data_IF_356878311709
#
_entry.id   IF_356878311709
#
_cell.length_a   1.000
_cell.length_b   1.000
_cell.length_c   1.000
_cell.angle_alpha   90.00
_cell.angle_beta   90.00
_cell.angle_gamma   90.00
#
_symmetry.space_group_name_H-M   'P 1'
#
loop_
_entity.id
_entity.type
_entity.pdbx_description
1 polymer ?
#
# COMPACT_ATOMS: atom_id res chain seq x y z
N UNK A 1 -0.71 3.89 -11.11
CA UNK A 1 -0.52 3.08 -9.99
C UNK A 1 -0.80 4.32 -9.08
N UNK A 2 -2.29 3.85 -8.83
CA UNK A 2 -2.59 4.50 -7.28
C UNK A 2 -1.61 4.42 -6.34
N UNK A 3 -1.00 5.50 -5.91
CA UNK A 3 -1.50 7.04 -5.90
C UNK A 3 -2.55 7.20 -4.90
N UNK A 4 -2.89 6.57 -3.76
CA UNK A 4 -3.22 7.18 -2.27
C UNK A 4 -1.94 7.80 -1.50
N UNK A 5 -2.99 9.28 -1.67
CA UNK A 5 -2.29 10.65 -0.65
C UNK A 5 -2.84 10.60 0.42
N UNK A 6 -1.84 10.98 1.81
CA UNK A 6 -2.92 11.61 3.14
C UNK A 6 -3.91 12.07 3.10
N UNK A 7 -4.69 11.84 3.58
CA UNK A 7 -6.20 13.09 3.86
C UNK A 7 -5.82 14.38 4.53
N UNK A 8 -5.82 14.95 3.38
CA UNK A 8 -5.81 16.87 3.35
C UNK A 8 -6.25 17.03 4.53
N UNK A 9 -5.72 18.00 5.80
CA UNK A 9 -5.79 18.61 6.80
C UNK A 9 -7.39 18.94 6.30
N UNK A 10 -7.27 20.13 6.09
CA UNK A 10 -8.67 20.56 4.93
C UNK A 10 -9.90 20.20 5.08
N UNK A 11 -9.92 18.56 4.28
CA UNK A 11 -10.94 17.99 4.61
C UNK A 11 -11.01 17.15 6.02
N UNK A 12 -10.29 17.17 6.94
CA UNK A 12 -10.46 16.60 8.37
C UNK A 12 -11.23 18.10 8.95
N UNK A 13 -10.79 19.39 8.80
CA UNK A 13 -10.87 20.87 9.25
C UNK A 13 -12.37 20.96 9.04
N UNK A 14 -13.09 20.93 7.85
CA UNK A 14 -14.37 21.16 7.10
C UNK A 14 -15.18 20.06 7.82
N UNK A 15 -14.74 18.45 8.07
CA UNK A 15 -15.30 17.93 9.00
C UNK A 15 -15.90 17.70 10.16
N UNK A 16 -15.15 18.47 10.46
CA UNK A 16 -14.67 18.86 12.09
C UNK A 16 -16.13 20.01 12.60
N UNK A 17 -15.66 21.25 11.35
CA UNK A 17 -16.34 22.46 11.51
C UNK A 17 -18.28 22.01 10.94
N UNK A 18 -18.13 21.11 10.33
CA UNK A 18 -19.42 20.28 9.70
C UNK A 18 -20.24 19.71 10.80
N UNK A 19 -19.96 19.41 11.87
CA UNK A 19 -20.67 18.46 12.42
C UNK A 19 -20.17 19.13 14.33
N UNK A 20 -19.56 20.05 14.09
CA UNK A 20 -18.95 21.40 15.20
C UNK A 20 -18.02 20.56 16.37
N UNK A 21 -17.38 19.83 15.71
CA UNK A 21 -16.39 19.05 16.85
C UNK A 21 -14.96 20.17 16.68
N UNK A 22 -14.62 20.53 18.17
CA UNK A 22 -13.61 21.53 19.13
C UNK A 22 -13.09 21.35 19.82
N UNK A 23 -11.56 22.07 19.86
CA UNK A 23 -10.87 22.02 21.28
C UNK A 23 -10.38 20.87 21.37
N UNK A 24 -10.54 19.94 22.50
CA UNK A 24 -9.70 18.88 22.67
C UNK A 24 -10.45 17.75 21.94
N UNK A 25 -11.44 17.64 21.49
CA UNK A 25 -12.25 16.71 20.59
C UNK A 25 -11.97 16.40 19.43
N UNK A 26 -11.74 18.06 19.03
CA UNK A 26 -10.80 18.29 17.49
C UNK A 26 -9.61 17.32 17.54
N UNK A 27 -8.96 17.91 18.18
CA UNK A 27 -7.32 17.30 18.81
C UNK A 27 -7.18 15.73 19.23
N UNK A 28 -8.21 15.40 19.72
CA UNK A 28 -8.09 13.54 19.82
C UNK A 28 -8.99 13.18 18.39
N UNK A 29 -9.75 13.44 17.74
CA UNK A 29 -10.36 13.08 16.28
C UNK A 29 -8.79 13.47 15.50
N UNK A 30 -8.58 14.44 15.06
CA UNK A 30 -7.60 14.47 14.46
C UNK A 30 -6.44 14.02 14.56
N UNK A 31 -5.82 13.34 15.69
CA UNK A 31 -5.00 12.33 16.26
C UNK A 31 -5.44 11.13 16.00
N UNK A 32 -6.63 10.71 15.67
CA UNK A 32 -7.05 9.42 15.74
C UNK A 32 -7.18 9.10 14.17
N UNK A 33 -7.99 10.36 13.59
CA UNK A 33 -7.96 10.19 12.03
C UNK A 33 -6.43 10.05 11.19
N UNK A 34 -5.31 11.01 12.28
CA UNK A 34 -4.28 10.77 11.26
C UNK A 34 -3.49 9.65 11.27
N UNK A 35 -3.58 8.80 12.77
CA UNK A 35 -2.95 7.38 13.13
C UNK A 35 -3.75 6.49 12.07
N UNK A 36 -5.21 6.34 11.80
CA UNK A 36 -5.35 5.40 10.61
C UNK A 36 -5.22 5.83 9.41
N UNK A 37 -5.18 6.79 9.00
CA UNK A 37 -4.43 6.86 7.67
C UNK A 37 -3.08 6.54 7.34
N UNK A 38 -2.36 6.92 8.40
CA UNK A 38 -0.76 6.21 8.39
C UNK A 38 -0.94 4.75 8.16
N UNK A 39 -1.30 4.13 9.28
CA UNK A 39 -1.10 2.54 9.14
C UNK A 39 -1.97 2.17 7.88
N UNK A 40 -3.43 2.79 7.08
CA UNK A 40 -3.30 2.47 5.97
C UNK A 40 -2.76 2.75 4.60
N UNK A 41 -1.88 3.94 4.91
CA UNK A 41 -1.17 3.93 3.10
C UNK A 41 -0.48 3.32 3.77
N UNK A 42 0.67 2.69 5.01
CA UNK A 42 1.58 1.82 4.89
C UNK A 42 1.37 0.52 4.57
N UNK A 43 -0.05 0.06 4.85
CA UNK A 43 -0.87 -1.64 4.18
C UNK A 43 -0.71 -1.42 3.28
N UNK A 44 -1.10 -0.31 2.30
CA UNK A 44 -1.46 -0.43 0.97
C UNK A 44 0.14 -0.36 0.24
N UNK A 45 1.10 0.40 1.04
CA UNK A 45 2.39 0.58 0.08
C UNK A 45 3.01 -0.87 -0.09
N UNK A 46 2.56 -1.58 1.12
CA UNK A 46 3.46 -2.83 1.51
C UNK A 46 2.66 -4.11 0.62
N UNK A 47 1.30 -3.88 0.34
CA UNK A 47 1.10 -4.89 -1.01
C UNK A 47 0.79 -4.66 -2.23
N UNK A 48 1.07 -2.90 -2.26
CA UNK A 48 2.35 -3.00 -3.83
C UNK A 48 3.70 -3.38 -3.99
N UNK A 49 4.11 -3.33 -2.55
CA UNK A 49 5.76 -4.04 -2.86
C UNK A 49 5.72 -5.80 -2.92
N UNK A 50 4.20 -6.30 -2.05
CA UNK A 50 4.72 -7.58 -2.15
C UNK A 50 3.86 -8.26 -3.53
N UNK A 51 3.30 -7.48 -4.24
CA UNK A 51 2.63 -7.34 -5.90
C UNK A 51 3.68 -7.37 -6.57
N UNK A 52 4.50 -6.36 -6.33
CA UNK A 52 5.81 -5.73 -7.37
C UNK A 52 6.75 -7.72 -7.30
N UNK A 53 7.15 -7.63 -5.96
CA UNK A 53 8.22 -8.79 -6.18
C UNK A 53 7.41 -9.76 -6.54
N UNK A 54 6.35 -10.39 -6.31
CA UNK A 54 5.71 -11.49 -7.19
C UNK A 54 5.57 -11.49 -8.48
N UNK A 55 5.24 -10.31 -9.07
CA UNK A 55 5.60 -10.08 -10.70
C UNK A 55 6.94 -10.60 -10.90
N UNK A 56 7.95 -9.98 -10.00
CA UNK A 56 9.17 -9.92 -10.46
C UNK A 56 10.16 -11.75 -10.46
N UNK A 57 9.56 -11.93 -10.01
CA UNK A 57 9.60 -13.78 -9.11
C UNK A 57 9.57 -14.44 -10.49
N UNK A 58 8.02 -14.36 -11.34
CA UNK A 58 7.07 -14.82 -11.37
C UNK A 58 8.26 -14.49 -13.32
N UNK A 59 8.42 -13.39 -13.38
CA UNK A 59 9.63 -13.04 -14.55
C UNK A 59 10.90 -13.70 -14.75
N UNK A 60 11.27 -13.99 -13.43
CA UNK A 60 12.78 -14.57 -13.26
C UNK A 60 12.62 -15.90 -13.56
N UNK A 61 11.28 -16.80 -12.77
CA UNK A 61 11.18 -18.16 -13.29
C UNK A 61 10.94 -18.48 -14.62
N UNK A 62 10.53 -17.56 -14.82
CA UNK A 62 9.99 -17.56 -16.72
C UNK A 62 11.13 -17.62 -17.37
N UNK A 63 12.11 -16.58 -17.43
CA UNK A 63 13.42 -16.01 -18.07
C UNK A 63 14.55 -17.56 -17.38
N UNK A 64 14.50 -18.39 -16.41
CA UNK A 64 15.20 -19.65 -16.39
C UNK A 64 15.30 -20.59 -17.15
N UNK A 65 14.12 -20.32 -17.76
CA UNK A 65 13.65 -21.70 -18.43
C UNK A 65 13.24 -23.25 -18.43
N UNK A 66 12.51 -23.82 -18.65
CA UNK A 66 12.62 -25.35 -18.42
C UNK A 66 13.82 -25.69 -18.45
N UNK A 67 14.05 -27.07 -17.55
CA UNK A 67 15.33 -27.14 -17.14
C UNK A 67 15.52 -28.55 -18.30
N UNK A 68 16.53 -28.44 -19.03
CA UNK A 68 17.25 -29.20 -20.31
C UNK A 68 17.19 -30.57 -19.71
N UNK A 69 16.17 -31.45 -20.72
CA UNK A 69 15.58 -32.83 -20.03
C UNK A 69 17.24 -33.41 -20.39
N UNK A 70 17.20 -34.24 -19.22
CA UNK A 70 18.53 -35.12 -18.58
C UNK A 70 18.78 -35.83 -19.75
N UNK A 71 17.38 -37.15 -20.53
CA UNK A 71 17.60 -37.75 -21.61
C UNK A 71 18.16 -36.68 -23.02
N UNK A 72 18.16 -35.89 -23.63
CA UNK A 72 18.69 -35.49 -24.47
C UNK A 72 20.46 -35.19 -24.73
N UNK A 73 21.48 -35.33 -23.48
CA UNK A 73 22.59 -35.52 -23.47
C UNK A 73 23.37 -36.88 -23.66
N UNK A 74 23.22 -37.48 -24.72
CA UNK A 74 23.87 -38.65 -25.07
C UNK A 74 23.28 -39.00 -26.60
N UNK A 75 24.31 -38.76 -27.30
CA UNK A 75 24.44 -39.72 -28.58
C UNK A 75 25.16 -38.70 -29.78
#
# INVERSE_FOLDING_TARGET
MGGESPIMFLSIDAYARRYRIRGAAFETFHALVGALDEEYLEHVQRKSDDARQADEERRRVAARGPAPNPNEATY
#
